data_IF_100143113724
#
_entry.id   IF_100143113724
#
_cell.length_a   1.000
_cell.length_b   1.000
_cell.length_c   1.000
_cell.angle_alpha   90.00
_cell.angle_beta   90.00
_cell.angle_gamma   90.00
#
_symmetry.space_group_name_H-M   'P 1'
#
loop_
_entity.id
_entity.type
_entity.pdbx_description
1 polymer ?
#
# COMPACT_ATOMS: atom_id res chain seq x y z
N UNK A 1 -23.47 43.18 -17.28
CA UNK A 1 -23.83 41.31 -17.32
C UNK A 1 -22.73 40.88 -18.31
N UNK A 2 -22.21 40.09 -17.14
CA UNK A 2 -20.72 39.58 -17.38
C UNK A 2 -21.28 38.50 -17.72
N UNK A 3 -20.80 37.49 -19.01
CA UNK A 3 -21.10 36.32 -19.17
C UNK A 3 -19.88 35.72 -18.83
N UNK A 4 -20.18 34.85 -18.04
CA UNK A 4 -19.34 34.05 -17.29
C UNK A 4 -19.41 32.65 -18.51
N UNK A 5 -18.61 31.84 -19.27
CA UNK A 5 -18.17 31.48 -20.10
C UNK A 5 -17.72 30.11 -19.15
N UNK A 6 -18.59 29.02 -18.71
CA UNK A 6 -18.19 28.49 -18.10
C UNK A 6 -17.76 27.17 -19.39
N UNK A 7 -15.91 26.55 -19.49
CA UNK A 7 -15.52 25.68 -20.29
C UNK A 7 -16.04 24.50 -19.50
N UNK A 8 -17.03 23.90 -20.44
CA UNK A 8 -17.00 22.72 -20.23
C UNK A 8 -15.76 22.00 -21.21
N UNK A 9 -15.10 21.47 -19.86
CA UNK A 9 -14.06 20.95 -20.10
C UNK A 9 -14.97 19.39 -19.75
N UNK A 10 -14.85 18.63 -20.93
CA UNK A 10 -15.16 17.29 -20.50
C UNK A 10 -14.58 16.05 -19.87
N UNK A 11 -14.85 15.26 -18.81
CA UNK A 11 -13.81 14.43 -18.58
C UNK A 11 -13.21 13.16 -19.47
N UNK A 12 -11.73 13.09 -19.33
CA UNK A 12 -11.10 12.65 -19.76
C UNK A 12 -10.90 10.97 -19.43
N UNK A 13 -10.92 9.76 -19.77
CA UNK A 13 -10.62 8.55 -19.07
C UNK A 13 -9.49 8.29 -18.85
N UNK A 14 -8.62 8.00 -17.70
CA UNK A 14 -7.26 7.74 -17.40
C UNK A 14 -7.08 6.33 -17.89
N UNK A 15 -6.84 5.99 -18.90
CA UNK A 15 -6.32 4.60 -18.79
C UNK A 15 -5.69 3.67 -17.60
N UNK A 16 -5.05 4.20 -17.08
CA UNK A 16 -3.74 3.85 -16.08
C UNK A 16 -3.53 4.79 -15.25
N UNK A 17 -3.47 4.84 -13.69
CA UNK A 17 -3.05 5.24 -12.93
C UNK A 17 -2.39 4.66 -11.79
N UNK A 18 -1.18 5.47 -10.85
CA UNK A 18 -0.74 5.04 -10.21
C UNK A 18 -1.19 6.52 -8.92
N UNK A 19 -1.16 5.40 -7.20
CA UNK A 19 -2.11 6.16 -6.40
C UNK A 19 -1.10 5.63 -5.36
N UNK A 20 -0.81 6.82 -4.19
CA UNK A 20 -0.05 6.55 -2.74
C UNK A 20 -1.52 6.34 -1.87
N UNK A 21 -2.67 6.65 -2.00
CA UNK A 21 -3.81 6.83 -1.07
C UNK A 21 -4.48 5.64 -0.55
N UNK A 22 -5.15 5.52 0.31
CA UNK A 22 -5.56 4.29 1.04
C UNK A 22 -7.47 4.55 0.15
N UNK A 23 -7.34 5.24 -0.46
CA UNK A 23 -8.85 5.25 -1.28
C UNK A 23 -8.35 5.59 -2.96
N UNK A 24 -9.70 5.04 -3.43
CA UNK A 24 -9.27 5.29 -4.73
C UNK A 24 -10.76 6.76 -5.11
N UNK A 25 -10.46 8.10 -6.09
CA UNK A 25 -11.41 9.16 -6.11
C UNK A 25 -11.45 9.34 -7.60
N UNK A 26 -12.92 9.80 -8.16
CA UNK A 26 -12.86 9.86 -9.47
C UNK A 26 -11.46 10.72 -10.43
N UNK A 27 -10.82 11.53 -9.56
CA UNK A 27 -9.67 11.97 -10.41
C UNK A 27 -8.37 10.75 -10.55
N UNK A 28 -8.76 9.72 -10.03
CA UNK A 28 -7.91 8.65 -10.25
C UNK A 28 -8.35 8.23 -11.41
N UNK A 29 -9.57 7.84 -12.01
CA UNK A 29 -9.82 7.41 -13.46
C UNK A 29 -10.50 8.30 -14.23
N UNK A 30 -10.65 9.82 -14.26
CA UNK A 30 -11.04 10.81 -15.10
C UNK A 30 -9.89 11.90 -14.71
N UNK A 31 -9.56 12.21 -16.24
CA UNK A 31 -8.85 14.23 -15.98
C UNK A 31 -10.18 14.85 -16.04
N UNK A 32 -10.27 16.44 -16.11
CA UNK A 32 -10.40 17.27 -16.37
C UNK A 32 -12.45 17.27 -15.83
N UNK A 33 -11.97 17.12 -14.59
CA UNK A 33 -13.41 17.03 -13.91
C UNK A 33 -13.61 18.47 -13.68
N UNK A 34 -14.78 18.48 -13.14
CA UNK A 34 -15.14 20.35 -13.13
C UNK A 34 -14.91 20.38 -11.56
N UNK A 35 -14.28 21.82 -10.82
CA UNK A 35 -14.19 22.12 -9.52
C UNK A 35 -15.12 21.42 -8.89
N UNK A 36 -14.45 20.75 -7.59
CA UNK A 36 -15.37 20.00 -6.58
C UNK A 36 -16.09 19.09 -6.84
N UNK A 37 -15.98 18.41 -8.01
CA UNK A 37 -16.54 17.06 -8.67
C UNK A 37 -15.49 15.91 -7.67
N UNK A 38 -14.50 16.04 -7.36
CA UNK A 38 -13.83 14.98 -7.21
C UNK A 38 -14.01 14.05 -5.72
N UNK A 39 -14.94 12.92 -5.92
CA UNK A 39 -15.05 12.69 -4.37
C UNK A 39 -14.36 10.96 -4.71
N UNK A 40 -14.06 10.59 -3.26
CA UNK A 40 -13.96 8.93 -2.81
C UNK A 40 -15.31 8.02 -3.41
N UNK A 41 -14.73 7.10 -4.34
CA UNK A 41 -15.59 5.96 -5.02
C UNK A 41 -15.18 5.06 -4.25
N UNK A 42 -14.33 4.92 -3.27
CA UNK A 42 -13.92 3.09 -2.70
C UNK A 42 -12.94 3.06 -2.16
N UNK A 43 -12.28 2.02 -1.66
CA UNK A 43 -11.10 1.78 -0.75
C UNK A 43 -10.14 1.29 -2.30
N UNK A 44 -8.97 1.36 -1.94
CA UNK A 44 -7.70 1.37 -3.08
C UNK A 44 -7.26 -0.19 -2.83
N UNK A 45 -6.73 -1.16 -3.83
CA UNK A 45 -6.02 -1.92 -3.60
C UNK A 45 -4.96 -2.20 -2.85
N UNK A 46 -4.50 -3.44 -2.26
CA UNK A 46 -3.48 -3.48 -1.68
C UNK A 46 -2.25 -2.79 -2.17
N UNK A 47 -1.09 -2.09 -1.09
CA UNK A 47 -0.26 -1.92 -1.67
C UNK A 47 0.84 -2.72 -2.56
N UNK A 48 1.20 -2.24 -3.89
CA UNK A 48 1.85 -2.55 -4.90
C UNK A 48 0.78 -3.62 -6.07
N UNK A 49 -0.63 -3.40 -5.31
CA UNK A 49 -1.52 -4.57 -6.12
C UNK A 49 -2.43 -3.80 -7.36
N UNK A 50 -3.08 -3.93 -8.20
CA UNK A 50 -3.90 -3.38 -9.00
C UNK A 50 -5.60 -3.53 -9.70
N UNK A 51 -6.56 -2.57 -9.33
CA UNK A 51 -7.13 -3.11 -9.92
C UNK A 51 -8.31 -2.91 -11.58
N UNK A 52 -8.96 -3.25 -12.35
CA UNK A 52 -9.26 -3.20 -13.39
C UNK A 52 -10.82 -2.54 -13.07
N UNK A 53 -11.08 -1.34 -13.79
CA UNK A 53 -12.20 -0.98 -13.76
C UNK A 53 -12.89 -1.36 -15.58
N UNK A 54 -13.59 -2.18 -15.81
CA UNK A 54 -14.06 -2.01 -17.12
C UNK A 54 -15.08 -0.72 -17.56
N UNK A 55 -15.37 -1.02 -18.54
CA UNK A 55 -16.30 0.36 -19.63
C UNK A 55 -17.73 0.16 -18.95
N UNK A 56 -18.38 -0.94 -19.04
CA UNK A 56 -19.75 -1.36 -17.92
C UNK A 56 -19.85 -0.13 -16.46
N UNK A 57 -18.82 -0.49 -15.96
CA UNK A 57 -18.33 -0.17 -14.26
C UNK A 57 -18.12 1.50 -14.53
N UNK A 58 -16.80 1.88 -15.28
CA UNK A 58 -16.39 3.43 -15.68
C UNK A 58 -17.74 4.07 -16.29
N UNK A 59 -19.06 3.53 -16.93
CA UNK A 59 -20.11 4.16 -17.13
C UNK A 59 -21.02 4.31 -15.92
N UNK A 60 -21.24 3.28 -15.19
CA UNK A 60 -22.06 3.57 -14.32
C UNK A 60 -21.66 4.63 -12.77
N UNK A 61 -19.95 4.61 -12.92
CA UNK A 61 -19.56 5.11 -12.20
C UNK A 61 -19.86 7.16 -12.78
N UNK A 62 -19.57 7.30 -13.70
CA UNK A 62 -19.61 8.46 -14.47
C UNK A 62 -21.00 8.90 -14.17
N UNK A 63 -22.08 8.05 -14.44
CA UNK A 63 -23.08 8.00 -14.74
C UNK A 63 -24.00 8.59 -12.54
N UNK A 64 -23.49 7.97 -11.92
CA UNK A 64 -23.25 8.04 -10.60
C UNK A 64 -22.98 9.10 -9.91
N UNK A 65 -21.92 9.61 -10.31
CA UNK A 65 -21.12 11.18 -10.06
C UNK A 65 -21.35 12.31 -10.91
N UNK A 66 -22.05 11.77 -11.85
CA UNK A 66 -22.36 13.09 -12.62
C UNK A 66 -21.55 13.47 -13.61
N UNK A 67 -20.12 12.58 -13.62
CA UNK A 67 -19.27 13.08 -14.51
C UNK A 67 -19.50 12.99 -16.42
N UNK A 68 -18.94 14.32 -16.92
CA UNK A 68 -19.39 14.80 -18.12
C UNK A 68 -18.23 13.86 -18.86
N UNK A 69 -18.44 12.54 -19.32
CA UNK A 69 -17.35 11.63 -20.25
C UNK A 69 -17.83 11.66 -21.40
N UNK A 70 -17.27 12.26 -22.14
CA UNK A 70 -17.73 11.96 -23.58
C UNK A 70 -17.29 10.84 -24.81
N UNK A 71 -16.42 10.28 -24.18
CA UNK A 71 -15.64 9.13 -24.83
C UNK A 71 -16.66 7.79 -24.29
N UNK A 72 -17.60 7.21 -23.86
CA UNK A 72 -17.89 6.73 -23.08
C UNK A 72 -17.87 4.84 -24.12
N UNK A 73 -17.43 3.67 -23.63
CA UNK A 73 -17.08 2.79 -24.13
C UNK A 73 -16.96 1.67 -23.39
N UNK A 74 -18.17 0.80 -23.60
CA UNK A 74 -18.21 -0.43 -22.88
C UNK A 74 -17.04 -1.22 -23.55
N UNK A 75 -15.91 -0.85 -24.56
CA UNK A 75 -14.31 -1.85 -24.21
C UNK A 75 -13.46 -0.82 -23.28
N UNK A 76 -13.98 0.19 -22.75
CA UNK A 76 -13.25 0.96 -21.91
C UNK A 76 -12.48 0.19 -21.22
N UNK A 77 -10.89 0.59 -20.48
CA UNK A 77 -10.10 -0.21 -19.44
C UNK A 77 -9.61 0.90 -18.58
N UNK A 78 -10.02 0.77 -17.19
CA UNK A 78 -8.92 1.88 -16.24
C UNK A 78 -8.13 1.09 -15.43
N UNK A 79 -6.41 1.16 -15.29
CA UNK A 79 -6.67 -0.06 -14.69
C UNK A 79 -5.36 1.33 -13.44
N UNK A 80 -6.01 0.62 -12.04
CA UNK A 80 -5.32 1.85 -10.83
C UNK A 80 -4.21 1.11 -10.01
N UNK A 81 -3.37 1.14 -9.96
CA UNK A 81 -1.97 0.48 -9.51
C UNK A 81 -1.79 1.49 -8.18
N UNK A 82 -2.07 0.72 -7.24
CA UNK A 82 -1.45 1.20 -5.46
C UNK A 82 0.09 1.24 -5.69
N UNK A 83 0.81 2.57 -6.02
CA UNK A 83 2.26 2.30 -5.33
C UNK A 83 2.20 1.42 -4.06
N UNK A 84 3.22 0.62 -3.73
CA UNK A 84 4.21 0.10 -2.94
C UNK A 84 5.53 0.26 -2.37
N UNK A 85 5.85 -0.01 -1.61
CA UNK A 85 7.62 -0.28 -1.23
C UNK A 85 7.53 -1.73 -0.52
N UNK A 86 8.69 -2.25 -0.81
CA UNK A 86 8.96 -3.43 -0.47
C UNK A 86 9.60 -3.64 0.53
N UNK A 87 9.55 -4.44 1.91
CA UNK A 87 10.10 -4.54 2.82
C UNK A 87 10.96 -5.70 2.57
N UNK A 88 12.24 -5.48 2.70
CA UNK A 88 13.17 -6.63 1.97
C UNK A 88 13.69 -7.22 3.34
N UNK A 89 14.51 -8.40 3.05
CA UNK A 89 14.91 -9.16 4.36
C UNK A 89 16.00 -8.38 5.49
N UNK A 90 16.78 -7.24 4.46
CA UNK A 90 17.99 -6.06 4.93
C UNK A 90 16.98 -5.46 6.55
N UNK A 91 15.82 -4.97 5.97
CA UNK A 91 14.64 -4.04 6.32
C UNK A 91 14.45 -4.85 8.17
N UNK A 92 13.87 -6.12 7.88
CA UNK A 92 13.72 -7.20 8.73
C UNK A 92 14.46 -7.99 10.02
N UNK A 93 16.07 -7.78 9.33
CA UNK A 93 17.14 -7.72 10.08
C UNK A 93 17.55 -6.54 11.32
N UNK A 94 17.45 -5.41 10.34
CA UNK A 94 17.74 -4.33 11.17
C UNK A 94 17.10 -3.23 12.09
N UNK A 95 15.56 -4.10 11.52
CA UNK A 95 13.98 -3.86 12.21
C UNK A 95 14.43 -4.73 13.47
N UNK A 96 14.68 -5.99 13.96
CA UNK A 96 14.80 -7.56 14.88
C UNK A 96 15.98 -6.56 15.63
N UNK A 97 17.16 -6.31 14.69
CA UNK A 97 18.15 -5.29 15.45
C UNK A 97 18.08 -4.43 16.52
N UNK A 98 17.28 -3.76 16.24
CA UNK A 98 16.76 -2.28 16.58
C UNK A 98 16.31 -2.68 17.96
N UNK A 99 15.15 -3.71 17.68
CA UNK A 99 14.10 -4.28 18.84
C UNK A 99 14.55 -4.93 19.85
N UNK A 100 16.05 -5.64 19.63
CA UNK A 100 16.37 -6.48 20.66
C UNK A 100 17.38 -5.75 21.48
N UNK A 101 18.09 -4.87 20.78
CA UNK A 101 19.13 -3.89 21.25
C UNK A 101 18.63 -2.71 22.00
N UNK A 102 18.36 -3.26 23.41
CA UNK A 102 17.66 -2.17 24.96
C UNK A 102 19.09 -1.85 25.37
N UNK A 103 19.72 -1.13 24.78
CA UNK A 103 20.40 -0.09 24.97
C UNK A 103 22.31 -0.89 25.28
N UNK A 104 22.23 -2.37 24.59
CA UNK A 104 23.80 -2.75 24.39
C UNK A 104 24.63 -2.61 23.08
N UNK A 105 25.73 -2.33 23.62
CA UNK A 105 26.64 -1.61 22.44
C UNK A 105 27.49 -2.99 21.37
N UNK A 106 26.89 -3.85 21.91
CA UNK A 106 27.61 -5.40 21.22
C UNK A 106 26.99 -5.35 19.71
N UNK A 107 27.05 -5.37 18.52
CA UNK A 107 26.50 -5.75 17.35
C UNK A 107 26.04 -7.00 17.31
N UNK A 108 24.75 -7.14 17.03
CA UNK A 108 23.98 -8.10 16.53
C UNK A 108 23.56 -8.85 15.23
N UNK A 109 24.05 -10.08 15.34
CA UNK A 109 24.07 -10.56 13.61
C UNK A 109 22.36 -11.38 13.92
N UNK A 110 21.44 -11.10 12.66
CA UNK A 110 20.40 -11.75 12.57
C UNK A 110 20.12 -12.63 11.64
N UNK A 111 19.79 -13.58 11.59
CA UNK A 111 19.24 -14.82 10.32
C UNK A 111 18.25 -14.92 10.28
N UNK A 112 17.25 -14.53 9.55
CA UNK A 112 15.61 -14.78 9.38
C UNK A 112 15.88 -16.60 8.50
N UNK A 113 14.77 -16.94 9.06
CA UNK A 113 14.55 -18.48 8.03
C UNK A 113 13.39 -17.99 7.78
N UNK A 114 12.86 -19.15 6.42
CA UNK A 114 11.58 -18.83 6.10
C UNK A 114 10.97 -17.52 5.63
N UNK A 115 11.58 -16.70 5.10
CA UNK A 115 11.50 -15.22 5.11
C UNK A 115 10.85 -14.75 3.64
N UNK A 116 9.45 -14.22 3.65
CA UNK A 116 8.96 -13.54 2.99
C UNK A 116 8.72 -12.39 2.75
N UNK A 117 9.37 -11.49 1.92
CA UNK A 117 9.05 -10.05 1.62
C UNK A 117 7.66 -9.35 1.88
N UNK A 118 7.64 -8.32 2.42
CA UNK A 118 6.13 -7.73 2.92
C UNK A 118 5.85 -6.22 2.01
N UNK A 119 5.33 -6.26 0.74
CA UNK A 119 4.55 -4.91 0.06
C UNK A 119 3.79 -4.11 1.10
N UNK A 120 4.22 -2.83 0.94
CA UNK A 120 3.51 -1.81 1.89
C UNK A 120 3.45 -0.74 1.58
N UNK A 121 2.64 0.62 2.08
CA UNK A 121 2.46 2.04 1.60
C UNK A 121 3.43 2.66 1.35
N UNK A 122 4.44 3.35 0.57
CA UNK A 122 5.28 3.66 0.75
C UNK A 122 6.01 4.59 1.07
N UNK A 123 4.96 5.83 1.57
CA UNK A 123 4.95 6.75 2.40
C UNK A 123 4.54 6.39 3.71
N UNK A 124 4.59 5.08 4.69
CA UNK A 124 4.66 4.91 5.97
C UNK A 124 5.58 4.55 7.27
N UNK A 125 5.62 5.39 7.88
CA UNK A 125 6.61 5.81 8.74
C UNK A 125 6.97 4.60 9.25
N UNK A 126 5.76 3.51 9.81
CA UNK A 126 5.97 2.82 10.86
C UNK A 126 5.31 1.66 9.99
N UNK A 127 5.35 0.87 9.06
CA UNK A 127 5.01 0.09 8.13
C UNK A 127 4.53 -1.56 8.91
N UNK A 128 5.06 -1.65 10.14
CA UNK A 128 4.86 -2.93 10.99
C UNK A 128 5.13 -2.73 12.13
N UNK A 129 4.53 -3.76 13.27
CA UNK A 129 5.21 -3.53 14.11
C UNK A 129 5.18 -4.92 14.78
N UNK A 130 6.22 -5.46 16.23
CA UNK A 130 6.20 -6.95 16.45
C UNK A 130 5.84 -7.00 17.91
N UNK A 131 5.49 -7.96 18.24
CA UNK A 131 4.66 -8.64 19.14
C UNK A 131 5.53 -9.85 19.91
N UNK A 132 5.06 -10.64 20.54
CA UNK A 132 5.05 -11.59 21.22
C UNK A 132 6.73 -12.03 21.34
N UNK A 133 7.65 -11.42 21.50
CA UNK A 133 9.34 -11.39 21.22
C UNK A 133 9.67 -12.66 21.99
N UNK A 134 10.26 -13.94 21.54
CA UNK A 134 10.81 -14.75 22.14
C UNK A 134 12.21 -14.72 21.84
N UNK A 135 13.15 -14.32 22.63
CA UNK A 135 14.48 -14.65 21.89
C UNK A 135 15.58 -15.34 23.27
N UNK A 136 16.06 -16.87 22.87
CA UNK A 136 16.99 -17.31 23.74
C UNK A 136 18.07 -17.80 23.46
N UNK A 137 18.77 -16.37 24.18
CA UNK A 137 20.32 -15.84 24.39
C UNK A 137 21.29 -17.49 24.24
N UNK A 138 21.06 -18.16 24.94
CA UNK A 138 21.92 -19.63 25.10
C UNK A 138 21.54 -20.47 23.40
N UNK A 139 20.71 -20.58 22.90
CA UNK A 139 20.80 -20.93 21.51
C UNK A 139 20.74 -20.07 20.56
N UNK A 140 20.47 -18.85 20.62
CA UNK A 140 20.37 -17.83 19.63
C UNK A 140 18.87 -17.71 18.66
N UNK A 141 18.36 -19.04 19.18
CA UNK A 141 16.98 -18.70 18.69
C UNK A 141 15.67 -17.32 18.84
N UNK A 142 15.43 -17.05 17.76
CA UNK A 142 14.32 -15.40 17.90
C UNK A 142 12.92 -16.43 16.97
N UNK A 143 12.04 -15.66 17.72
CA UNK A 143 10.77 -15.52 17.31
C UNK A 143 9.82 -14.99 17.43
N UNK A 144 9.02 -13.92 16.73
CA UNK A 144 8.06 -12.88 17.24
C UNK A 144 6.77 -12.84 16.17
N UNK A 145 6.15 -12.18 16.63
CA UNK A 145 5.10 -12.09 15.39
C UNK A 145 4.91 -10.80 15.05
N UNK A 146 4.64 -10.65 13.46
CA UNK A 146 4.78 -9.10 12.68
C UNK A 146 3.51 -9.13 12.55
N UNK A 147 2.92 -7.85 12.70
CA UNK A 147 2.36 -7.09 12.49
C UNK A 147 2.21 -5.87 11.57
N UNK A 148 1.10 -6.01 10.15
CA UNK A 148 1.27 -4.46 9.46
C UNK A 148 0.42 -3.35 10.64
N UNK A 149 0.90 -2.17 10.48
CA UNK A 149 0.31 -0.99 11.25
C UNK A 149 -1.13 -0.69 10.57
N UNK A 150 -0.99 -0.84 9.12
CA UNK A 150 -2.45 -0.60 8.74
C UNK A 150 -3.22 -1.69 7.92
N UNK A 151 -4.06 -2.74 8.27
CA UNK A 151 -4.43 -3.72 8.07
C UNK A 151 -5.01 -3.80 6.58
N UNK A 152 -4.76 -4.41 5.70
CA UNK A 152 -5.52 -5.10 4.47
C UNK A 152 -7.08 -5.57 4.20
N UNK A 153 -6.75 -6.56 5.94
CA UNK A 153 -8.39 -6.76 5.77
C UNK A 153 -8.08 -7.90 5.70
N UNK A 154 -7.29 -8.91 5.16
CA UNK A 154 -6.32 -10.04 5.08
C UNK A 154 -5.71 -10.31 6.11
N UNK A 155 -5.94 -11.41 6.96
CA UNK A 155 -5.33 -11.82 8.25
C UNK A 155 -4.19 -12.32 8.43
N UNK A 156 -3.72 -13.20 7.25
CA UNK A 156 -2.90 -13.97 6.57
C UNK A 156 -1.67 -13.20 5.91
N UNK A 157 -2.26 -11.55 5.70
CA UNK A 157 -1.36 -10.43 4.72
C UNK A 157 -0.80 -10.16 5.42
N UNK A 158 -2.01 -9.31 7.17
CA UNK A 158 -1.87 -8.46 8.62
C UNK A 158 -1.11 -8.96 9.25
N UNK A 159 -0.81 -10.11 9.28
CA UNK A 159 0.65 -11.11 10.22
C UNK A 159 1.06 -11.86 9.60
N UNK A 160 2.13 -12.18 10.11
CA UNK A 160 2.99 -13.40 9.94
C UNK A 160 4.50 -13.76 11.16
N UNK A 161 4.60 -14.98 11.27
CA UNK A 161 5.23 -15.26 12.27
C UNK A 161 6.81 -14.66 11.96
N UNK A 162 7.66 -14.00 12.21
CA UNK A 162 9.27 -13.79 12.55
C UNK A 162 10.53 -14.76 12.96
N UNK A 163 10.89 -15.93 12.28
CA UNK A 163 12.03 -16.82 12.78
C UNK A 163 13.21 -16.49 12.44
N UNK A 164 14.28 -16.67 13.12
CA UNK A 164 15.50 -17.30 13.15
C UNK A 164 16.49 -16.97 14.00
N UNK A 165 17.48 -16.45 14.26
CA UNK A 165 18.49 -16.81 14.58
C UNK A 165 19.50 -15.49 14.98
N UNK A 166 19.79 -15.17 15.99
CA UNK A 166 20.37 -13.95 16.71
C UNK A 166 21.59 -14.46 17.38
N UNK A 167 23.08 -13.74 16.96
CA UNK A 167 24.11 -14.21 17.72
C UNK A 167 24.87 -12.78 17.64
N UNK A 168 25.95 -12.36 18.75
CA UNK A 168 26.41 -11.52 18.70
C UNK A 168 27.40 -11.34 17.33
N UNK A 169 27.34 -11.07 16.27
CA UNK A 169 28.35 -10.39 15.63
C UNK A 169 29.93 -10.70 16.15
N UNK A 170 30.91 -11.53 15.27
CA UNK A 170 31.86 -11.62 15.49
C UNK A 170 32.80 -10.20 14.95
N UNK A 171 33.58 -10.01 15.61
CA UNK A 171 34.44 -8.67 15.15
C UNK A 171 35.84 -9.64 14.66
#
# INVERSE_FOLDING_TARGET
>A
MTFHVASVCAATLRSATVITSNTVRLSDLFADLEPGEDRVIGPAPAPGASIHVGGGQLIAIADQFGVDWIDQSPSALATITRAGRLLDKEFFVEFVRRSLSDGGTDPLSVDLVDFHPLMVAPDDPKPVTMSDVSWDQRSGRFSATIYRTHPTGDVTQDSFMLTGTVHAAQR
#
